data_IF_906305014968
#
_entry.id   IF_906305014968
#
_cell.length_a   1.000
_cell.length_b   1.000
_cell.length_c   1.000
_cell.angle_alpha   90.00
_cell.angle_beta   90.00
_cell.angle_gamma   90.00
#
_symmetry.space_group_name_H-M   'P 1'
#
loop_
_entity.id
_entity.type
_entity.pdbx_description
1 polymer ?
#
# COMPACT_ATOMS: atom_id res chain seq x y z
N UNK A 1 1.99 16.41 10.27
CA UNK A 1 1.16 15.53 9.96
C UNK A 1 1.79 14.74 8.35
N UNK A 2 0.98 13.65 8.59
CA UNK A 2 1.48 13.18 7.07
C UNK A 2 0.12 12.39 6.61
N UNK A 3 0.41 12.19 5.14
CA UNK A 3 -0.86 11.23 4.51
C UNK A 3 -0.05 10.28 3.25
N UNK A 4 -0.50 8.79 3.45
CA UNK A 4 0.08 8.09 3.25
C UNK A 4 -1.04 7.58 2.21
N UNK A 5 -0.58 7.40 0.62
CA UNK A 5 -1.49 6.22 0.27
C UNK A 5 -0.22 4.87 -0.31
N UNK A 6 -0.97 4.04 -0.25
CA UNK A 6 -0.39 2.63 -0.08
C UNK A 6 -1.27 1.77 -1.42
N UNK A 7 -0.49 1.12 -2.31
CA UNK A 7 -1.12 0.55 -3.67
C UNK A 7 -0.39 -0.48 -3.06
N UNK A 8 -0.80 -1.92 -3.91
CA UNK A 8 -0.34 -3.10 -3.89
C UNK A 8 -1.65 -4.45 -4.45
N UNK A 9 -0.99 -5.05 -5.17
CA UNK A 9 -1.79 -5.88 -5.77
C UNK A 9 -2.79 -6.79 -4.81
N UNK A 10 -3.83 -7.00 -4.76
CA UNK A 10 -5.09 -7.50 -4.34
C UNK A 10 -4.37 -8.71 -3.88
N UNK A 11 -3.62 -9.47 -4.21
CA UNK A 11 -3.22 -10.82 -3.45
C UNK A 11 -2.09 -10.57 -2.65
N UNK A 12 -1.74 -9.96 -2.48
CA UNK A 12 -0.97 -8.65 -0.99
C UNK A 12 -1.53 -8.03 0.17
N UNK A 13 -2.72 -7.40 -0.32
CA UNK A 13 -3.68 -6.66 0.26
C UNK A 13 -3.59 -7.18 1.93
N UNK A 14 -3.77 -8.62 2.33
CA UNK A 14 -3.89 -9.56 3.32
C UNK A 14 -2.40 -9.23 4.12
N UNK A 15 -1.35 -8.97 3.55
CA UNK A 15 0.23 -9.04 4.12
C UNK A 15 0.20 -7.91 4.38
N UNK A 16 -0.12 -6.44 3.63
CA UNK A 16 -0.60 -5.18 3.78
C UNK A 16 -1.54 -4.60 5.14
N UNK A 17 -2.08 -5.52 5.51
CA UNK A 17 -3.06 -5.62 6.62
C UNK A 17 -2.20 -5.91 7.45
N UNK A 18 -2.36 -6.91 7.77
CA UNK A 18 -1.34 -7.52 8.51
C UNK A 18 0.05 -6.81 9.35
N UNK A 19 0.32 -6.00 8.37
CA UNK A 19 1.51 -4.97 8.56
C UNK A 19 1.19 -3.75 9.45
N UNK A 20 0.31 -3.08 8.79
CA UNK A 20 -0.82 -2.25 9.56
C UNK A 20 -1.38 -2.43 10.70
N UNK A 21 -1.35 -3.59 11.18
CA UNK A 21 -1.66 -4.28 12.79
C UNK A 21 -0.45 -4.18 13.57
N UNK A 22 0.35 -4.66 12.92
CA UNK A 22 1.87 -4.59 13.58
C UNK A 22 2.12 -3.56 14.16
N UNK A 23 1.84 -2.36 12.92
CA UNK A 23 1.95 -1.34 13.54
C UNK A 23 1.35 -0.46 14.55
N UNK A 24 0.38 -0.99 14.77
CA UNK A 24 -0.58 -0.30 15.62
C UNK A 24 -2.02 0.70 14.98
N UNK A 25 -2.00 0.45 13.38
CA UNK A 25 -2.98 1.36 12.63
C UNK A 25 -4.27 0.46 12.73
N UNK A 26 -4.97 1.14 13.05
CA UNK A 26 -6.45 0.80 12.86
C UNK A 26 -7.16 1.91 12.21
N UNK A 27 -6.46 2.66 11.73
CA UNK A 27 -7.47 3.63 10.66
C UNK A 27 -6.72 3.87 9.35
N UNK A 28 -7.98 3.51 8.51
CA UNK A 28 -7.25 3.66 7.25
C UNK A 28 -8.88 3.78 6.46
N UNK A 29 -8.59 4.21 4.61
CA UNK A 29 -9.91 3.85 3.98
C UNK A 29 -9.32 3.02 3.14
N UNK A 30 -9.76 2.19 2.66
CA UNK A 30 -9.50 0.92 1.48
C UNK A 30 -10.12 1.07 0.41
N UNK A 31 -9.81 0.92 -0.71
CA UNK A 31 -10.37 0.47 -1.84
C UNK A 31 -9.80 -0.63 -2.74
N UNK A 32 -10.83 -1.25 -2.72
CA UNK A 32 -10.54 -2.65 -3.63
C UNK A 32 -10.78 -2.84 -5.29
N UNK A 33 -10.44 -3.60 -5.91
CA UNK A 33 -10.34 -3.52 -7.59
C UNK A 33 -10.30 -2.48 -8.54
N UNK A 34 -8.89 -1.90 -7.95
CA UNK A 34 -8.62 -0.66 -8.29
C UNK A 34 -7.49 -1.46 -9.77
N UNK A 35 -7.87 -0.63 -10.72
CA UNK A 35 -6.97 -0.43 -11.92
C UNK A 35 -5.66 0.28 -11.77
N UNK A 36 -4.54 -0.61 -12.52
CA UNK A 36 -3.28 0.13 -12.23
C UNK A 36 -2.32 -0.55 -12.81
N UNK A 37 -1.08 0.88 -13.74
CA UNK A 37 -0.26 0.52 -14.28
C UNK A 37 1.08 1.06 -13.67
N UNK A 38 2.14 0.26 -13.24
CA UNK A 38 3.08 0.93 -13.11
C UNK A 38 4.27 0.99 -14.42
N UNK A 39 5.14 1.96 -14.13
CA UNK A 39 6.40 2.01 -15.62
C UNK A 39 7.12 1.07 -15.33
N UNK A 40 6.91 0.16 -16.13
CA UNK A 40 8.31 -1.13 -16.65
C UNK A 40 7.43 -2.52 -15.66
N UNK A 41 6.09 -2.01 -15.17
CA UNK A 41 5.66 -3.52 -14.91
C UNK A 41 4.21 -3.73 -15.56
N UNK A 42 3.77 -4.94 -15.12
CA UNK A 42 2.66 -5.48 -15.77
C UNK A 42 1.18 -4.52 -15.73
N UNK A 43 0.50 -4.14 -16.85
CA UNK A 43 -1.01 -3.71 -16.27
C UNK A 43 -1.99 -4.10 -15.26
N UNK A 44 -2.33 -4.00 -14.03
CA UNK A 44 -3.13 -4.87 -13.52
C UNK A 44 -4.63 -4.19 -13.30
N UNK A 45 -5.31 -4.33 -14.36
CA UNK A 45 -6.69 -4.36 -15.07
C UNK A 45 -7.79 -5.40 -14.51
N UNK A 46 -7.43 -5.92 -14.66
CA UNK A 46 -8.56 -6.81 -13.94
C UNK A 46 -9.02 -7.74 -15.10
N UNK A 47 -8.21 -7.79 -16.22
CA UNK A 47 -8.25 -8.21 -17.90
C UNK A 47 -7.21 -9.58 -17.59
N UNK A 48 -7.58 -10.40 -18.65
CA UNK A 48 -6.85 -11.68 -19.04
C UNK A 48 -6.67 -13.02 -17.94
N UNK A 49 -5.89 -13.70 -18.52
CA UNK A 49 -6.09 -14.86 -17.52
C UNK A 49 -5.10 -14.90 -16.18
N UNK A 50 -4.42 -13.65 -16.38
CA UNK A 50 -3.76 -13.60 -14.94
C UNK A 50 -4.42 -12.09 -14.55
N UNK A 51 -5.76 -11.76 -14.72
CA UNK A 51 -6.30 -10.34 -14.49
C UNK A 51 -6.34 -10.19 -13.09
N UNK A 52 -5.40 -9.23 -12.51
CA UNK A 52 -5.21 -8.90 -11.23
C UNK A 52 -5.87 -7.44 -10.88
N UNK A 53 -6.29 -6.81 -9.85
CA UNK A 53 -6.58 -5.39 -9.69
C UNK A 53 -5.50 -5.03 -8.51
N UNK A 54 -5.60 -3.69 -7.91
CA UNK A 54 -4.99 -3.10 -7.12
C UNK A 54 -6.07 -3.36 -5.99
N UNK A 55 -5.52 -2.98 -5.02
CA UNK A 55 -6.07 -2.27 -3.83
C UNK A 55 -5.19 -0.91 -3.17
N UNK A 56 -5.75 0.14 -2.90
CA UNK A 56 -5.78 1.31 -1.99
C UNK A 56 -5.76 1.60 -1.12
N UNK A 57 -4.69 1.93 -0.12
CA UNK A 57 -5.11 2.53 0.87
C UNK A 57 -4.54 3.94 1.30
N UNK A 58 -5.65 4.86 2.31
CA UNK A 58 -5.23 5.93 2.09
C UNK A 58 -5.50 5.86 4.07
N UNK A 59 -4.08 6.58 4.64
CA UNK A 59 -4.04 6.75 5.89
C UNK A 59 -3.74 8.06 6.53
N UNK A 60 -3.95 8.80 7.05
CA UNK A 60 -3.78 10.15 7.85
C UNK A 60 -2.64 9.98 9.09
N UNK A 61 -2.05 10.13 9.51
CA UNK A 61 -0.76 9.92 10.02
C UNK A 61 -0.59 11.01 11.23
N UNK A 62 -1.30 11.77 12.35
CA UNK A 62 -1.17 12.62 13.29
C UNK A 62 0.40 12.13 14.22
N UNK A 63 0.50 10.79 14.49
CA UNK A 63 1.78 10.41 14.94
C UNK A 63 2.90 9.96 13.97
N UNK A 64 3.28 10.47 13.50
CA UNK A 64 4.61 9.59 12.70
C UNK A 64 5.33 8.48 12.78
N UNK A 65 5.12 8.00 14.38
CA UNK A 65 5.87 6.70 14.77
C UNK A 65 5.25 5.17 13.95
N UNK A 66 3.97 5.11 13.91
CA UNK A 66 3.39 4.00 13.44
C UNK A 66 3.96 3.84 11.62
N UNK A 67 3.99 5.11 10.89
CA UNK A 67 3.80 5.41 9.79
C UNK A 67 5.62 4.96 9.30
N UNK A 68 6.71 5.20 10.30
CA UNK A 68 8.00 4.68 10.37
C UNK A 68 8.22 3.36 10.23
N UNK A 69 7.51 2.68 11.31
CA UNK A 69 7.24 1.42 11.22
C UNK A 69 6.88 0.86 10.08
N UNK A 70 5.21 1.50 9.61
CA UNK A 70 5.10 0.36 8.07
C UNK A 70 6.15 0.11 7.22
N UNK A 71 6.86 1.64 6.81
CA UNK A 71 7.75 2.13 6.07
C UNK A 71 8.97 0.92 5.97
N UNK A 72 9.44 0.76 7.01
CA UNK A 72 10.80 -0.26 7.54
C UNK A 72 10.24 -1.89 7.33
N UNK A 73 8.84 -1.86 7.29
CA UNK A 73 8.59 -3.29 7.01
C UNK A 73 7.82 -3.64 5.85
N UNK A 74 7.30 -2.55 5.41
CA UNK A 74 7.09 -2.28 3.78
C UNK A 74 8.37 -2.74 3.44
N UNK A 75 9.84 -1.85 3.20
CA UNK A 75 10.86 -2.15 2.58
C UNK A 75 11.50 -3.53 2.94
N UNK A 76 11.21 -4.03 3.85
CA UNK A 76 11.41 -5.29 4.09
C UNK A 76 10.74 -6.33 3.70
N UNK A 77 9.55 -6.21 3.59
CA UNK A 77 8.63 -6.91 2.37
C UNK A 77 8.98 -6.91 0.94
N UNK A 78 9.19 -5.82 0.50
CA UNK A 78 9.57 -5.63 -0.65
C UNK A 78 10.87 -6.12 -1.24
N UNK A 79 11.60 -6.37 -0.23
CA UNK A 79 13.14 -6.44 -0.68
C UNK A 79 12.80 -8.14 -0.53
N UNK A 80 12.11 -8.81 0.19
CA UNK A 80 12.16 -10.48 0.44
C UNK A 80 11.02 -10.82 -1.14
N UNK A 81 10.54 -9.90 -1.79
CA UNK A 81 9.49 -10.02 -3.09
C UNK A 81 10.25 -9.85 -4.72
N UNK A 82 10.13 -11.22 -5.09
CA UNK A 82 11.20 -11.46 -5.89
C UNK A 82 10.45 -10.50 -7.65
N UNK A 83 9.06 -10.45 -7.26
CA UNK A 83 8.29 -9.91 -8.65
C UNK A 83 7.97 -8.37 -8.22
N UNK A 84 8.84 -7.33 -8.79
CA UNK A 84 8.47 -5.76 -8.60
C UNK A 84 6.80 -5.80 -9.25
N UNK A 85 6.28 -5.82 -9.45
CA UNK A 85 4.38 -6.18 -9.64
C UNK A 85 3.80 -6.37 -8.31
N UNK A 86 4.43 -6.96 -7.90
CA UNK A 86 4.00 -7.63 -6.55
C UNK A 86 4.75 -6.52 -5.29
N UNK A 87 5.39 -5.72 -5.45
CA UNK A 87 6.19 -4.93 -4.48
C UNK A 87 4.42 -3.90 -3.93
N UNK A 88 4.73 -3.70 -2.99
CA UNK A 88 3.63 -2.62 -1.89
C UNK A 88 4.44 -1.40 -2.37
N UNK A 89 3.72 -0.33 -2.92
CA UNK A 89 4.28 1.32 -3.07
C UNK A 89 3.55 1.91 -2.12
N UNK A 90 4.52 2.71 -1.61
CA UNK A 90 3.68 3.84 -0.44
C UNK A 90 4.08 5.11 -0.59
N UNK A 91 3.56 6.08 -1.08
CA UNK A 91 3.34 7.31 -1.50
C UNK A 91 2.81 8.23 0.02
N UNK A 92 4.18 9.01 0.42
CA UNK A 92 4.47 10.30 1.54
C UNK A 92 3.63 11.24 1.23
N UNK A 93 2.67 12.37 1.62
CA UNK A 93 2.47 13.72 1.43
C UNK A 93 2.83 14.30 2.63
N UNK A 94 3.21 15.57 2.79
CA UNK A 94 3.10 16.77 3.90
C UNK A 94 0.72 16.57 4.21
N UNK A 95 0.80 16.63 5.22
CA UNK A 95 -0.89 17.15 5.34
C UNK A 95 -0.57 18.47 6.40
N UNK A 96 -1.34 19.53 5.63
CA UNK A 96 -1.77 20.27 6.66
C UNK A 96 -2.67 20.44 7.57
N UNK A 97 -3.83 19.53 7.61
CA UNK A 97 -4.97 19.98 8.31
C UNK A 97 -5.65 18.64 7.89
N UNK A 98 -6.45 18.01 9.33
CA UNK A 98 -7.95 16.93 9.35
C UNK A 98 -8.81 18.10 10.00
N UNK A 99 -9.70 17.83 9.42
CA UNK A 99 -11.22 18.87 9.60
C UNK A 99 -12.27 17.75 10.17
#
# INVERSE_FOLDING_TARGET
MKLAFLVCNDFFVTRLMDLLHAAGIDYYTRWDNVKGKGHGTDPHLGKGSFGSTNAVLMIAFEDEKPLGKLIDDIERLNAETARRDDHVRLFQLPLERIV
#
